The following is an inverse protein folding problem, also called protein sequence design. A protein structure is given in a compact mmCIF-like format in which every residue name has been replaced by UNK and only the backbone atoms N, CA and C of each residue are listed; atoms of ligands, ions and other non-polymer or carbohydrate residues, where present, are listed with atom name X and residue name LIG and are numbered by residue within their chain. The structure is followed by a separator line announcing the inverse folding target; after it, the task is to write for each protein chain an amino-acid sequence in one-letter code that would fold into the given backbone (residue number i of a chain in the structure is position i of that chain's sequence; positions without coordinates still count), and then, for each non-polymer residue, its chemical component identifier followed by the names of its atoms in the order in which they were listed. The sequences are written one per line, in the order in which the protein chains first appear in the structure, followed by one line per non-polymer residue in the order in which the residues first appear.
data_IF_952599920936
#
_entry.id   IF_952599920936
#
_cell.length_a   1.000
_cell.length_b   1.000
_cell.length_c   1.000
_cell.angle_alpha   90.00
_cell.angle_beta   90.00
_cell.angle_gamma   90.00
#
_symmetry.space_group_name_H-M   'P 1'
#
loop_
_entity.id
_entity.type
_entity.pdbx_description
1 polymer ?
#
# COMPACT_ATOMS: atom_id res chain seq x y z
N UNK A 1 -24.64 -26.39 0.53
CA UNK A 1 -25.77 -26.31 -0.65
C UNK A 1 -26.42 -25.09 -0.18
N UNK A 2 -26.48 -24.01 -0.56
CA UNK A 2 -26.91 -23.03 -0.35
C UNK A 2 -28.38 -22.77 -1.03
N UNK A 3 -29.24 -22.55 -0.56
CA UNK A 3 -30.23 -22.57 -1.54
C UNK A 3 -31.21 -21.23 -0.62
N UNK A 4 -31.23 -20.56 -1.63
CA UNK A 4 -31.59 -18.91 -1.12
C UNK A 4 -32.69 -18.81 -1.45
N UNK A 5 -34.44 -18.38 -1.36
CA UNK A 5 -35.76 -17.59 -1.27
C UNK A 5 -35.72 -16.60 -0.95
N UNK A 6 -35.82 -15.70 -2.49
CA UNK A 6 -35.92 -14.22 -1.74
C UNK A 6 -37.48 -14.12 -1.44
N UNK A 7 -38.19 -13.61 -0.84
CA UNK A 7 -39.50 -13.07 -0.41
C UNK A 7 -39.06 -11.79 -0.14
N UNK A 8 -39.89 -11.14 -0.91
CA UNK A 8 -39.38 -8.70 -1.00
C UNK A 8 -39.68 -8.40 0.48
N UNK A 9 -38.94 -8.27 1.23
CA UNK A 9 -39.14 -6.90 1.89
C UNK A 9 -38.90 -6.76 3.44
N UNK A 10 -38.42 -8.05 3.84
CA UNK A 10 -37.28 -7.97 5.14
C UNK A 10 -35.88 -8.50 5.32
N UNK A 11 -35.37 -7.81 5.91
CA UNK A 11 -33.89 -8.43 6.01
C UNK A 11 -33.69 -9.70 5.99
N UNK A 12 -32.91 -10.06 5.80
CA UNK A 12 -32.15 -11.56 5.63
C UNK A 12 -30.77 -11.74 6.71
N UNK A 13 -30.87 -12.30 8.20
CA UNK A 13 -30.09 -13.29 8.52
C UNK A 13 -29.30 -14.66 8.04
N UNK A 14 -28.19 -14.29 7.43
CA UNK A 14 -27.85 -15.75 7.22
C UNK A 14 -26.95 -16.10 8.57
N UNK A 15 -27.76 -17.13 9.23
CA UNK A 15 -26.95 -18.50 9.96
C UNK A 15 -26.39 -19.19 10.01
N UNK A 16 -24.92 -19.56 10.04
CA UNK A 16 -24.35 -20.64 9.39
C UNK A 16 -24.14 -21.48 10.87
N UNK A 17 -24.13 -22.76 10.96
CA UNK A 17 -24.09 -23.91 11.71
C UNK A 17 -23.09 -23.90 12.71
N UNK A 18 -21.54 -23.05 11.90
CA UNK A 18 -20.91 -23.64 12.99
C UNK A 18 -20.00 -22.02 13.50
N UNK A 19 -21.02 -21.20 14.02
CA UNK A 19 -20.46 -19.75 14.63
C UNK A 19 -20.38 -19.05 16.08
N UNK A 20 -20.28 -19.83 17.08
CA UNK A 20 -20.75 -19.15 18.26
C UNK A 20 -19.93 -18.23 18.63
N UNK A 21 -19.30 -17.31 18.07
CA UNK A 21 -18.62 -15.87 18.04
C UNK A 21 -18.09 -15.05 17.53
N UNK A 22 -17.96 -14.89 15.78
CA UNK A 22 -17.94 -14.09 14.86
C UNK A 22 -19.12 -13.40 13.97
N UNK A 23 -20.24 -12.77 14.33
CA UNK A 23 -21.29 -12.41 13.06
C UNK A 23 -20.66 -11.67 12.35
N UNK A 24 -20.68 -12.54 11.14
CA UNK A 24 -20.59 -11.56 9.92
C UNK A 24 -21.51 -10.62 9.50
N UNK A 25 -20.83 -9.44 9.92
CA UNK A 25 -22.10 -8.67 9.03
C UNK A 25 -22.03 -8.17 7.67
N UNK A 26 -23.22 -8.44 7.01
CA UNK A 26 -23.39 -8.00 5.70
C UNK A 26 -24.08 -6.96 5.51
N UNK A 27 -23.54 -5.72 5.29
CA UNK A 27 -24.51 -3.93 5.17
C UNK A 27 -25.03 -4.31 3.43
N UNK A 28 -25.97 -4.25 2.75
CA UNK A 28 -26.47 -3.97 1.45
C UNK A 28 -27.19 -2.70 1.30
N UNK A 29 -25.94 -2.04 0.74
CA UNK A 29 -26.18 -0.58 0.47
C UNK A 29 -26.90 -0.20 -0.37
N UNK A 30 -27.13 -0.93 -1.58
CA UNK A 30 -27.41 -0.69 -2.79
C UNK A 30 -28.36 -1.72 -3.19
N UNK A 31 -29.80 -1.99 -3.68
CA UNK A 31 -29.98 -3.27 -3.88
C UNK A 31 -31.26 -2.23 -5.25
N UNK A 32 -30.42 -2.09 -5.89
CA UNK A 32 -31.13 -1.66 -7.46
C UNK A 32 -30.72 -2.23 -8.69
N UNK A 33 -31.33 -3.71 -8.59
CA UNK A 33 -31.58 -3.92 -10.21
C UNK A 33 -30.24 -4.71 -10.84
N UNK A 34 -30.00 -6.63 -10.16
CA UNK A 34 -29.07 -6.85 -10.59
C UNK A 34 -27.83 -7.61 -10.46
N UNK A 35 -27.32 -6.69 -9.48
CA UNK A 35 -25.56 -6.84 -8.91
C UNK A 35 -25.64 -6.66 -7.26
N UNK A 36 -25.25 -7.38 -6.45
CA UNK A 36 -25.28 -7.29 -4.77
C UNK A 36 -23.54 -7.20 -5.06
N UNK A 37 -23.51 -5.84 -4.15
CA UNK A 37 -21.55 -5.99 -4.01
C UNK A 37 -21.79 -6.03 -2.48
N UNK A 38 -21.02 -7.40 -2.03
CA UNK A 38 -20.68 -7.59 -0.79
C UNK A 38 -18.87 -6.76 -0.66
N UNK A 39 -18.87 -5.97 0.47
CA UNK A 39 -17.68 -5.61 0.77
C UNK A 39 -17.19 -7.11 2.30
N UNK A 40 -16.53 -8.04 1.96
CA UNK A 40 -15.99 -8.21 3.03
C UNK A 40 -14.99 -7.40 3.82
N UNK A 41 -15.18 -7.01 5.11
CA UNK A 41 -14.20 -6.21 5.82
C UNK A 41 -14.10 -7.39 6.75
N UNK A 42 -13.19 -7.77 6.79
CA UNK A 42 -12.60 -9.02 7.80
C UNK A 42 -11.24 -8.58 8.56
N UNK A 43 -10.56 -7.27 8.25
CA UNK A 43 -10.05 -6.87 8.93
C UNK A 43 -10.18 -5.77 9.40
N UNK A 44 -10.70 -5.70 11.15
CA UNK A 44 -10.53 -4.35 11.61
C UNK A 44 -8.67 -3.38 11.27
N UNK A 45 -8.70 -2.29 11.48
CA UNK A 45 -7.54 -2.07 11.31
C UNK A 45 -7.16 -1.62 12.92
N UNK A 46 -7.64 -1.95 13.90
CA UNK A 46 -7.36 -2.11 15.38
C UNK A 46 -6.66 -3.75 15.40
N UNK A 47 -7.23 -4.62 14.77
CA UNK A 47 -6.61 -6.12 14.85
C UNK A 47 -5.45 -5.69 14.26
N UNK A 48 -5.06 -5.03 12.98
CA UNK A 48 -3.94 -5.12 12.31
C UNK A 48 -2.95 -4.25 13.44
N UNK A 49 -3.24 -3.10 14.29
CA UNK A 49 -2.40 -2.25 14.52
C UNK A 49 -2.14 -3.43 16.00
N UNK A 50 -3.10 -3.93 16.78
CA UNK A 50 -2.73 -4.66 17.78
C UNK A 50 -1.74 -5.55 17.97
N UNK A 51 -1.78 -6.29 16.82
CA UNK A 51 -1.07 -7.41 16.14
C UNK A 51 0.30 -7.00 15.92
N UNK A 52 0.87 -5.51 15.19
CA UNK A 52 2.13 -4.96 14.95
C UNK A 52 2.68 -4.41 16.22
N UNK A 53 1.60 -3.68 17.08
CA UNK A 53 1.94 -3.35 18.33
C UNK A 53 2.75 -4.50 19.72
N UNK A 54 1.84 -5.61 19.39
CA UNK A 54 2.21 -7.14 20.06
C UNK A 54 4.16 -6.71 19.94
N UNK A 55 4.12 -7.25 18.40
CA UNK A 55 5.56 -7.10 17.87
C UNK A 55 6.26 -6.55 18.18
N UNK A 56 6.21 -4.81 18.43
CA UNK A 56 7.50 -3.95 18.41
C UNK A 56 7.36 -3.36 19.96
N UNK A 57 6.20 -3.90 20.43
CA UNK A 57 6.21 -2.85 22.03
C UNK A 57 6.43 -1.36 21.86
N UNK A 58 5.92 -0.16 20.65
CA UNK A 58 6.46 0.82 20.76
C UNK A 58 5.33 0.97 18.93
N UNK A 59 4.46 2.60 19.20
CA UNK A 59 3.93 3.12 18.22
C UNK A 59 4.46 3.54 17.46
N UNK A 60 3.63 2.72 15.64
CA UNK A 60 4.34 2.48 14.85
C UNK A 60 3.86 3.60 13.64
N UNK A 61 4.53 3.91 12.56
CA UNK A 61 4.08 4.66 10.92
C UNK A 61 4.15 3.87 10.09
N UNK A 62 3.26 3.41 9.82
CA UNK A 62 3.30 2.81 8.37
C UNK A 62 2.57 3.50 7.45
N UNK A 63 3.42 3.21 6.12
CA UNK A 63 2.15 2.96 5.15
C UNK A 63 2.01 2.02 4.74
N UNK A 64 0.72 1.59 4.92
CA UNK A 64 -0.53 0.39 4.68
C UNK A 64 -0.30 0.25 3.39
N UNK A 65 -0.08 0.27 2.38
CA UNK A 65 -0.75 -0.52 1.22
C UNK A 65 -1.61 -1.83 0.73
N UNK A 66 -3.24 -1.59 1.08
CA UNK A 66 -4.06 -2.35 0.54
C UNK A 66 -4.42 -2.48 -0.97
N UNK A 67 -4.13 -3.21 -1.74
CA UNK A 67 -3.81 -3.02 -2.83
C UNK A 67 -5.20 -4.34 -2.94
N UNK A 68 -6.52 -4.11 -3.77
CA UNK A 68 -7.76 -4.78 -3.36
C UNK A 68 -7.27 -4.70 -5.25
N UNK A 69 -6.47 -5.86 -5.84
CA UNK A 69 -6.77 -6.29 -7.06
C UNK A 69 -7.59 -7.34 -7.51
N UNK A 70 -8.65 -7.46 -8.03
CA UNK A 70 -9.44 -8.83 -7.73
C UNK A 70 -8.55 -10.28 -8.54
N UNK A 71 -7.42 -10.28 -8.72
CA UNK A 71 -6.52 -11.22 -9.09
C UNK A 71 -5.45 -11.42 -8.28
N UNK A 72 -4.92 -10.18 -7.14
CA UNK A 72 -4.11 -10.90 -6.46
C UNK A 72 -4.56 -10.94 -4.96
N UNK A 73 -4.75 -12.05 -4.65
CA UNK A 73 -5.01 -13.34 -3.40
C UNK A 73 -3.75 -13.05 -2.71
N UNK A 74 -3.26 -12.43 -2.06
CA UNK A 74 -2.07 -11.98 -1.18
C UNK A 74 -2.26 -12.44 0.23
N UNK A 75 -2.25 -13.57 1.17
CA UNK A 75 -2.25 -13.68 2.38
C UNK A 75 -1.15 -13.41 2.93
N UNK A 76 -0.27 -12.08 2.82
CA UNK A 76 0.77 -11.96 3.38
C UNK A 76 0.58 -10.15 3.15
N UNK A 77 1.10 -9.40 4.63
CA UNK A 77 0.95 -8.05 4.27
C UNK A 77 3.02 -8.04 4.73
N UNK A 78 3.89 -7.12 3.99
CA UNK A 78 5.07 -6.75 4.19
C UNK A 78 5.47 -5.37 4.49
N UNK A 79 6.79 -5.50 5.31
CA UNK A 79 6.72 -3.82 6.06
C UNK A 79 8.13 -3.94 6.67
N UNK A 80 8.91 -2.97 6.63
CA UNK A 80 9.93 -2.03 7.13
C UNK A 80 9.51 -1.68 8.37
N UNK A 81 9.91 -2.17 9.51
CA UNK A 81 10.49 -1.27 11.02
C UNK A 81 10.46 -0.12 10.70
N UNK A 82 9.89 0.76 11.41
CA UNK A 82 10.34 2.24 11.49
C UNK A 82 11.83 2.57 11.68
N UNK A 83 12.69 3.05 10.85
CA UNK A 83 13.98 3.17 11.41
C UNK A 83 14.87 2.23 11.42
N UNK A 84 14.87 0.93 11.22
CA UNK A 84 15.51 -0.33 11.06
C UNK A 84 15.59 -0.82 9.72
N UNK A 85 16.80 -2.10 9.84
CA UNK A 85 16.67 -2.55 8.12
C UNK A 85 15.83 -4.23 8.30
N UNK A 86 15.21 -4.22 9.32
CA UNK A 86 14.20 -5.05 9.00
C UNK A 86 13.07 -5.11 8.55
N UNK A 87 13.11 -6.39 7.85
CA UNK A 87 11.90 -6.60 6.83
C UNK A 87 11.41 -7.72 7.63
N UNK A 88 9.58 -7.24 8.07
CA UNK A 88 9.06 -8.66 8.42
C UNK A 88 7.80 -8.58 7.17
N UNK A 89 7.04 -10.09 7.34
CA UNK A 89 5.58 -10.52 6.96
C UNK A 89 5.16 -11.17 7.92
N UNK A 90 3.66 -10.64 7.40
CA UNK A 90 2.54 -10.89 8.71
C UNK A 90 2.02 -11.88 7.30
N UNK A 91 1.13 -13.38 7.85
CA UNK A 91 0.34 -13.59 7.32
C UNK A 91 -0.92 -13.07 7.74
N UNK A 92 -1.92 -13.07 6.47
CA UNK A 92 -2.83 -12.40 6.97
C UNK A 92 -4.62 -13.09 7.72
N UNK A 93 -4.43 -14.50 7.21
CA UNK A 93 -5.22 -15.25 7.49
C UNK A 93 -5.20 -15.92 9.14
N UNK A 94 -3.85 -15.61 9.91
CA UNK A 94 -3.48 -16.27 11.52
C UNK A 94 -2.59 -15.34 11.82
N UNK A 95 -2.46 -14.40 11.62
CA UNK A 95 -1.54 -13.09 11.73
C UNK A 95 -0.23 -13.54 12.33
N UNK A 96 0.05 -14.65 11.80
CA UNK A 96 1.51 -14.92 12.43
C UNK A 96 2.49 -14.32 11.64
N UNK A 97 3.78 -14.36 12.16
CA UNK A 97 5.09 -13.68 11.47
C UNK A 97 5.78 -14.81 10.47
N UNK A 98 6.04 -15.08 9.17
CA UNK A 98 6.38 -16.21 8.75
C UNK A 98 8.47 -15.29 8.85
N UNK A 99 8.38 -14.53 8.71
CA UNK A 99 10.01 -14.27 8.54
C UNK A 99 10.27 -12.99 9.36
N UNK A 100 11.55 -12.99 9.76
CA UNK A 100 11.99 -11.14 9.79
C UNK A 100 13.65 -11.22 9.13
N UNK A 101 13.75 -10.31 8.20
CA UNK A 101 15.35 -10.34 7.47
C UNK A 101 15.43 -8.83 7.43
N UNK A 102 16.75 -9.05 7.92
CA UNK A 102 17.94 -8.39 8.50
C UNK A 102 18.40 -7.73 7.09
N UNK A 103 18.19 -6.56 6.59
CA UNK A 103 18.90 -6.34 5.17
C UNK A 103 20.48 -5.39 5.41
N UNK A 104 21.23 -6.13 4.77
CA UNK A 104 22.81 -5.85 4.67
C UNK A 104 22.88 -4.61 4.79
N UNK A 105 22.41 -3.73 4.25
CA UNK A 105 22.43 -2.03 4.24
C UNK A 105 23.05 -1.48 5.66
N UNK A 106 24.31 -0.98 5.69
CA UNK A 106 24.72 -0.58 6.47
C UNK A 106 23.90 0.98 7.06
N UNK A 107 22.78 1.63 5.83
CA UNK A 107 22.32 2.77 6.30
C UNK A 107 20.75 1.94 6.77
N UNK A 108 21.09 2.76 8.09
CA UNK A 108 19.64 3.08 8.54
C UNK A 108 18.50 3.22 7.67
N UNK A 109 17.93 2.61 7.28
CA UNK A 109 16.41 2.42 6.58
C UNK A 109 15.80 3.36 7.24
N UNK A 110 15.34 4.90 7.61
CA UNK A 110 14.47 5.66 8.12
C UNK A 110 13.30 5.60 7.90
N UNK A 111 12.46 6.12 8.80
CA UNK A 111 11.50 6.09 9.13
C UNK A 111 10.22 6.52 7.89
N UNK A 112 10.21 6.81 6.96
CA UNK A 112 9.48 7.19 5.68
C UNK A 112 9.68 6.35 4.31
N UNK A 113 9.25 5.04 4.45
CA UNK A 113 9.51 3.91 3.24
C UNK A 113 7.76 3.89 2.99
N UNK A 114 8.26 3.97 1.52
CA UNK A 114 7.05 3.65 0.62
C UNK A 114 7.71 2.35 0.19
N UNK A 115 6.57 2.25 -0.15
CA UNK A 115 6.25 0.46 -0.84
C UNK A 115 5.42 0.15 -2.40
N UNK A 116 5.43 -0.75 -3.15
CA UNK A 116 4.25 -1.23 -3.85
C UNK A 116 4.47 -2.74 -4.24
N UNK A 117 3.80 -3.45 -4.80
CA UNK A 117 4.51 -4.73 -5.20
C UNK A 117 4.14 -4.97 -6.59
N UNK A 118 5.21 -5.58 -6.98
CA UNK A 118 5.29 -5.72 -8.57
C UNK A 118 4.73 -6.84 -9.13
N UNK A 119 4.31 -6.79 -10.85
CA UNK A 119 2.99 -8.01 -11.16
C UNK A 119 3.95 -9.67 -10.78
N UNK A 120 5.59 -9.88 -10.29
CA UNK A 120 6.47 -10.95 -10.43
C UNK A 120 5.87 -11.11 -9.02
N UNK A 121 5.39 -10.67 -8.01
CA UNK A 121 5.32 -10.39 -6.64
C UNK A 121 6.69 -10.17 -5.84
N UNK A 122 7.71 -8.77 -6.85
CA UNK A 122 8.80 -8.61 -6.09
C UNK A 122 8.24 -7.42 -5.29
N UNK A 123 8.38 -7.14 -4.34
CA UNK A 123 8.35 -5.56 -3.39
C UNK A 123 8.89 -4.55 -4.08
N UNK A 124 8.36 -3.61 -4.42
CA UNK A 124 9.27 -2.25 -4.79
C UNK A 124 8.98 -1.44 -3.25
N UNK A 125 10.32 -0.81 -2.83
CA UNK A 125 10.56 -0.09 -1.70
C UNK A 125 11.61 1.14 -1.92
N UNK A 126 10.66 2.53 -1.93
CA UNK A 126 11.60 3.63 -1.21
C UNK A 126 11.15 4.45 -0.62
N UNK A 127 13.09 4.68 0.22
CA UNK A 127 13.12 4.83 1.67
C UNK A 127 14.30 5.95 1.59
N UNK A 128 13.43 6.86 2.71
CA UNK A 128 14.70 7.50 3.01
C UNK A 128 16.16 7.71 3.42
N UNK A 129 17.23 7.72 3.41
CA UNK A 129 18.67 7.54 3.92
C UNK A 129 19.28 8.92 4.86
N UNK A 130 18.24 10.09 4.88
CA UNK A 130 18.77 10.95 5.01
C UNK A 130 19.27 12.06 4.22
N UNK A 131 19.42 11.49 3.17
CA UNK A 131 20.28 12.27 1.89
C UNK A 131 18.76 13.08 1.14
N UNK A 132 19.66 13.97 0.04
CA UNK A 132 18.59 14.72 -1.09
C UNK A 132 18.27 13.87 -2.07
N UNK A 133 18.42 12.27 -1.84
CA UNK A 133 17.75 11.39 -2.81
C UNK A 133 17.01 10.27 -1.54
N UNK A 134 16.15 9.57 -2.58
CA UNK A 134 15.35 8.73 -2.19
C UNK A 134 16.45 7.16 -2.30
N UNK A 135 16.72 6.31 -1.65
CA UNK A 135 17.38 4.71 -1.74
C UNK A 135 16.03 3.98 -2.03
N UNK A 136 16.58 3.44 -3.28
CA UNK A 136 15.32 2.72 -4.04
C UNK A 136 15.65 0.99 -3.95
N UNK A 137 15.11 0.14 -3.67
CA UNK A 137 15.53 -1.46 -3.78
C UNK A 137 13.96 -2.04 -4.45
N UNK A 138 14.01 -3.28 -4.87
CA UNK A 138 13.32 -4.40 -4.88
C UNK A 138 13.62 -6.08 -3.72
N UNK A 139 12.74 -6.87 -3.78
CA UNK A 139 13.06 -7.73 -2.34
C UNK A 139 12.43 -8.84 -3.14
N UNK A 140 12.69 -9.87 -3.49
CA UNK A 140 11.69 -10.81 -4.28
C UNK A 140 11.16 -11.73 -2.61
N UNK A 141 10.71 -13.06 -3.04
CA UNK A 141 10.01 -13.66 -2.04
C UNK A 141 10.84 -14.54 -1.50
N UNK A 142 11.69 -14.69 -2.13
CA UNK A 142 13.49 -15.53 -1.59
C UNK A 142 13.78 -14.28 -0.71
N UNK A 143 13.79 -13.29 -0.61
CA UNK A 143 14.20 -12.32 0.27
C UNK A 143 15.70 -11.76 -0.23
N UNK A 144 15.89 -11.76 -1.54
CA UNK A 144 17.07 -11.46 -2.09
C UNK A 144 16.39 -9.88 -2.69
N UNK A 145 17.47 -9.14 -2.03
CA UNK A 145 17.64 -7.67 -2.24
C UNK A 145 18.05 -6.94 -3.55
N UNK A 146 17.64 -5.76 -4.01
CA UNK A 146 18.57 -6.06 -5.36
C UNK A 146 18.58 -4.32 -5.34
N UNK A 147 19.63 -3.56 -5.21
CA UNK A 147 19.54 -2.04 -4.91
C UNK A 147 19.20 -1.17 -6.37
N UNK A 148 18.56 -0.62 -6.66
CA UNK A 148 18.13 0.18 -7.94
C UNK A 148 18.82 1.67 -7.68
N UNK A 149 18.76 2.06 -8.85
CA UNK A 149 19.01 3.53 -9.29
C UNK A 149 18.15 4.58 -7.74
N UNK A 150 18.88 5.57 -6.95
CA UNK A 150 18.16 6.37 -6.07
C UNK A 150 17.20 7.49 -7.06
N UNK A 151 16.13 8.00 -6.61
CA UNK A 151 15.57 8.63 -6.97
C UNK A 151 15.85 10.04 -6.23
N UNK A 152 15.09 10.84 -6.69
CA UNK A 152 15.17 12.62 -6.51
C UNK A 152 14.24 12.89 -5.65
N UNK A 153 13.06 12.57 -5.59
CA UNK A 153 12.49 12.26 -4.51
C UNK A 153 13.20 11.83 -3.35
N UNK A 154 12.70 12.54 -1.93
CA UNK A 154 12.78 11.70 -0.62
C UNK A 154 11.84 12.29 0.51
N UNK A 155 11.68 11.70 1.04
CA UNK A 155 10.29 11.56 2.05
C UNK A 155 9.23 11.57 1.72
N UNK A 156 9.05 10.10 2.64
CA UNK A 156 7.03 10.47 2.68
C UNK A 156 6.47 9.97 1.37
N UNK A 157 7.13 9.12 0.64
CA UNK A 157 7.06 8.58 -1.11
C UNK A 157 5.80 7.12 -0.43
N UNK A 158 5.01 7.36 -1.78
CA UNK A 158 3.92 6.28 -1.93
C UNK A 158 3.95 5.89 -3.29
N UNK A 159 4.81 4.71 -3.17
CA UNK A 159 5.36 4.06 -4.87
C UNK A 159 3.46 3.29 -5.55
N UNK A 160 3.88 4.12 -6.76
CA UNK A 160 2.40 3.33 -7.46
C UNK A 160 3.04 2.45 -8.55
N UNK A 161 2.72 1.62 -8.67
CA UNK A 161 3.33 0.17 -10.09
C UNK A 161 1.99 0.58 -11.08
N UNK A 162 2.58 1.19 -12.25
CA UNK A 162 1.63 1.25 -13.62
C UNK A 162 2.19 0.87 -14.28
N UNK A 163 1.55 0.11 -15.65
CA UNK A 163 2.20 -0.25 -16.82
C UNK A 163 4.02 -0.27 -16.90
N UNK A 164 4.22 -0.73 -16.28
CA UNK A 164 5.80 -0.93 -16.08
C UNK A 164 6.53 -0.27 -15.46
N UNK A 165 6.11 0.73 -14.65
CA UNK A 165 6.90 2.00 -13.98
C UNK A 165 6.82 1.76 -12.85
N UNK A 166 7.07 2.40 -11.90
CA UNK A 166 7.28 2.68 -10.69
C UNK A 166 6.61 4.23 -10.61
N UNK A 167 5.76 5.15 -10.03
CA UNK A 167 5.76 6.18 -9.95
C UNK A 167 5.28 6.99 -8.33
N UNK A 168 6.93 8.21 -8.18
CA UNK A 168 7.29 8.73 -6.83
C UNK A 168 6.65 9.74 -7.03
N UNK A 169 5.10 10.27 -6.78
CA UNK A 169 4.66 11.79 -6.86
C UNK A 169 4.62 12.71 -5.29
N UNK A 170 5.65 13.86 -5.08
CA UNK A 170 5.41 14.49 -4.30
C UNK A 170 6.75 14.12 -3.01
N UNK A 171 6.44 14.10 -2.27
CA UNK A 171 7.11 13.74 -0.68
C UNK A 171 7.80 15.10 -0.02
N UNK A 172 8.87 15.49 -0.07
CA UNK A 172 9.14 16.81 0.88
C UNK A 172 9.04 17.99 -0.48
N UNK A 173 8.95 17.83 -1.53
CA UNK A 173 8.59 18.34 -2.42
C UNK A 173 7.53 18.47 -3.69
N UNK A 174 8.02 19.35 -4.89
CA UNK A 174 6.45 18.94 -5.67
C UNK A 174 7.29 18.53 -7.13
N UNK A 175 8.38 17.59 -6.94
CA UNK A 175 9.22 16.55 -8.10
C UNK A 175 7.94 15.20 -8.33
N UNK A 176 7.93 14.72 -9.37
CA UNK A 176 7.44 13.47 -9.86
C UNK A 176 8.23 12.57 -10.83
N UNK A 177 8.25 11.47 -10.29
CA UNK A 177 9.35 10.80 -11.29
C UNK A 177 8.19 9.08 -11.64
N UNK A 178 8.89 9.18 -12.88
CA UNK A 178 8.76 7.94 -12.68
C UNK A 178 10.18 6.87 -13.35
N UNK A 179 10.36 5.65 -12.77
CA UNK A 179 11.41 4.44 -12.72
C UNK A 179 11.12 3.34 -14.28
N UNK A 180 11.73 3.62 -14.91
CA UNK A 180 11.64 2.34 -16.18
C UNK A 180 12.46 1.40 -15.78
N UNK A 181 12.15 0.73 -15.40
CA UNK A 181 13.36 -0.93 -15.01
C UNK A 181 13.84 -1.52 -16.18
N UNK A 182 13.67 -1.44 -17.59
CA UNK A 182 13.91 -1.45 -18.86
C UNK A 182 15.31 -0.99 -18.67
N UNK A 183 15.05 0.11 -18.65
CA UNK A 183 16.59 1.18 -18.68
C UNK A 183 17.36 1.26 -17.75
N UNK A 184 16.96 1.16 -16.41
CA UNK A 184 17.62 1.45 -14.94
C UNK A 184 17.39 2.46 -14.38
N UNK A 185 16.55 3.72 -14.93
CA UNK A 185 16.57 4.99 -14.70
C UNK A 185 15.12 5.84 -14.66
N UNK A 186 15.40 7.08 -14.00
CA UNK A 186 13.84 7.47 -13.31
C UNK A 186 14.27 8.84 -14.11
N UNK A 187 13.19 8.94 -14.63
CA UNK A 187 12.16 9.67 -15.41
C UNK A 187 11.86 10.97 -15.23
N UNK A 188 12.11 12.27 -15.10
CA UNK A 188 11.13 13.57 -14.67
C UNK A 188 9.61 13.41 -15.40
N UNK A 189 8.67 13.77 -14.53
CA UNK A 189 7.49 14.13 -14.84
C UNK A 189 6.87 15.32 -14.83
N UNK A 190 6.14 15.69 -14.88
CA UNK A 190 4.94 17.35 -14.89
C UNK A 190 5.38 16.98 -13.09
N UNK A 191 5.84 18.18 -12.15
CA UNK A 191 5.94 18.42 -11.24
C UNK A 191 4.08 19.20 -10.28
N UNK A 192 4.05 18.63 -9.76
CA UNK A 192 3.13 18.98 -8.69
C UNK A 192 3.41 20.75 -8.43
N UNK A 193 1.93 21.55 -8.18
CA UNK A 193 1.65 22.70 -7.82
C UNK A 193 2.73 23.56 -7.02
N UNK A 194 2.75 22.63 -5.54
CA UNK A 194 2.98 22.71 -4.70
C UNK A 194 3.74 21.40 -3.63
N UNK A 195 5.34 21.35 -3.15
CA UNK A 195 5.85 20.18 -2.22
C UNK A 195 4.06 20.18 -1.34
N UNK A 196 4.67 19.02 -0.79
CA UNK A 196 3.80 18.15 0.07
C UNK A 196 4.59 18.61 1.10
N UNK A 197 4.47 18.98 2.38
CA UNK A 197 4.59 19.00 3.46
C UNK A 197 5.02 17.48 3.66
N UNK A 198 6.14 18.00 5.22
CA UNK A 198 6.98 16.62 5.36
C UNK A 198 6.27 15.28 6.59
N UNK A 199 5.16 15.55 6.22
CA UNK A 199 3.77 14.66 7.21
C UNK A 199 2.38 14.13 6.28
N UNK A 200 2.22 13.09 6.63
CA UNK A 200 0.71 12.66 5.87
C UNK A 200 0.76 12.53 4.63
N UNK A 201 1.11 12.49 3.27
CA UNK A 201 1.12 12.24 2.03
C UNK A 201 0.20 10.73 1.73
N UNK A 202 -0.76 10.44 1.11
CA UNK A 202 -1.09 9.19 0.55
C UNK A 202 -1.35 9.28 -0.75
N UNK A 203 -0.95 8.69 -1.55
CA UNK A 203 -0.71 8.03 -3.09
C UNK A 203 -2.28 7.01 -3.27
N UNK A 204 -3.55 7.31 -4.23
CA UNK A 204 -3.99 5.96 -4.60
C UNK A 204 -4.18 6.28 -6.09
N UNK A 205 -4.04 4.95 -6.59
CA UNK A 205 -3.98 4.84 -8.26
C UNK A 205 -5.61 4.67 -8.50
N UNK A 206 -6.53 5.37 -9.44
CA UNK A 206 -7.46 4.71 -9.95
C UNK A 206 -7.39 4.60 -11.17
N UNK A 207 -7.37 3.49 -12.25
CA UNK A 207 -7.62 3.55 -13.69
C UNK A 207 -6.16 4.10 -14.15
N UNK A 208 -5.77 5.22 -14.82
CA UNK A 208 -4.64 6.26 -15.49
C UNK A 208 -4.10 7.24 -15.20
N UNK A 209 -5.37 7.41 -13.35
CA UNK A 209 -4.90 8.56 -12.47
C UNK A 209 -4.53 8.24 -11.12
N UNK A 210 -3.61 8.79 -10.22
CA UNK A 210 -3.42 8.89 -9.36
C UNK A 210 -3.41 9.85 -8.84
N UNK A 211 -4.80 9.61 -7.20
CA UNK A 211 -5.03 10.95 -6.60
C UNK A 211 -4.14 10.92 -5.31
N UNK A 212 -3.84 11.94 -5.07
CA UNK A 212 -3.00 12.75 -4.14
C UNK A 212 -3.35 13.26 -3.06
N UNK A 213 -3.44 12.75 -2.02
CA UNK A 213 -3.81 13.69 -0.98
C UNK A 213 -2.51 13.58 0.34
N UNK A 214 -2.21 15.08 0.92
CA UNK A 214 -1.90 15.59 2.11
C UNK A 214 -1.92 16.67 2.92
N UNK A 215 -1.73 16.54 3.97
CA UNK A 215 -1.87 17.27 5.41
C UNK A 215 -1.76 18.84 4.92
N UNK A 216 -0.47 19.36 3.75
CA UNK A 216 -0.35 20.39 3.39
C UNK A 216 -1.36 20.44 1.93
N UNK A 217 -2.28 19.87 1.57
CA UNK A 217 -3.34 20.06 0.17
C UNK A 217 -4.76 20.55 1.48
N UNK A 218 -5.45 21.65 0.78
CA UNK A 218 -6.55 21.71 1.10
C UNK A 218 -7.38 21.02 0.26
N UNK A 219 -7.19 19.96 -0.58
CA UNK A 219 -7.63 19.45 -2.08
C UNK A 219 -7.17 18.32 -2.08
N UNK A 220 -7.56 16.87 -2.82
CA UNK A 220 -7.40 15.95 -3.46
C UNK A 220 -6.57 16.49 -5.03
N UNK A 221 -5.48 16.14 -5.52
CA UNK A 221 -4.87 16.29 -6.46
C UNK A 221 -5.25 15.34 -7.43
N UNK A 222 -5.70 14.98 -8.68
CA UNK A 222 -5.89 14.29 -9.60
C UNK A 222 -4.70 14.61 -10.70
N UNK A 223 -3.28 13.40 -10.70
CA UNK A 223 -2.58 13.31 -11.44
C UNK A 223 -2.70 12.47 -12.66
N UNK A 224 -3.00 12.72 -13.89
CA UNK A 224 -3.31 12.03 -14.81
C UNK A 224 -1.92 11.84 -15.55
N UNK A 225 -1.68 10.37 -15.69
CA UNK A 225 -0.62 9.84 -16.45
C UNK A 225 -0.40 9.65 -17.48
N UNK A 226 -1.64 9.94 -18.18
CA UNK A 226 -1.22 9.70 -20.01
C UNK A 226 -0.85 11.36 -20.29
N UNK A 227 -1.76 12.33 -19.73
CA UNK A 227 -1.72 13.60 -20.04
C UNK A 227 -0.25 14.24 -19.09
N UNK A 228 0.34 13.41 -18.58
CA UNK A 228 1.25 14.23 -17.14
C UNK A 228 1.47 15.70 -16.96
N UNK A 229 0.16 15.20 -16.27
CA UNK A 229 -0.40 16.63 -15.60
C UNK A 229 -1.27 16.47 -14.09
N UNK A 230 -2.10 17.43 -13.68
CA UNK A 230 -2.90 16.92 -12.59
C UNK A 230 -3.55 18.52 -13.21
#
# INVERSE_FOLDING_TARGET
MIEILYNGGEFLDIVTEDNMENILKLNATDIQRKTIWWSISKLSCNEVNEAIENIYKRPFMASLIAEIEDEFESNELSFFRHSSSNFATINLDNFQIFSTVTLPTQESIHGYTGSCILPDKTYFYCCNNNSSSGTTFTIDKNKNLKQLQNSKINYHVNPIFFNNYVYLIGGNNNLAERYDFKQNVWESMAPLPQGLSFQYSSNARFRDSIFITSHSLQKVIVYSIPQNNY
#
